data_IF_877184295098
#
_entry.id   IF_877184295098
#
_cell.length_a   1.000
_cell.length_b   1.000
_cell.length_c   1.000
_cell.angle_alpha   90.00
_cell.angle_beta   90.00
_cell.angle_gamma   90.00
#
_symmetry.space_group_name_H-M   'P 1'
#
loop_
_entity.id
_entity.type
_entity.pdbx_description
1 polymer ?
#
# COMPACT_ATOMS: atom_id res chain seq x y z
N UNK A 1 28.19 43.63 -36.36
CA UNK A 1 27.92 42.51 -36.57
C UNK A 1 26.70 43.20 -38.21
N UNK A 2 27.23 43.13 -39.35
CA UNK A 2 25.98 43.54 -40.05
C UNK A 2 24.41 42.42 -40.45
N UNK A 3 23.40 43.87 -40.17
CA UNK A 3 21.94 43.16 -39.97
C UNK A 3 22.06 42.18 -41.11
N UNK A 4 21.55 41.29 -41.03
CA UNK A 4 20.71 39.89 -42.15
C UNK A 4 19.63 40.85 -42.69
N UNK A 5 20.06 40.47 -44.22
CA UNK A 5 18.75 40.86 -45.34
C UNK A 5 17.89 40.38 -45.15
N UNK A 6 16.92 40.97 -45.41
CA UNK A 6 15.17 41.03 -44.97
C UNK A 6 14.48 39.27 -46.09
N UNK A 7 15.27 39.18 -47.16
CA UNK A 7 15.54 38.34 -47.48
C UNK A 7 15.97 36.65 -47.36
N UNK A 8 16.93 36.57 -45.96
CA UNK A 8 17.31 35.84 -46.01
C UNK A 8 16.21 35.55 -44.43
N UNK A 9 16.08 36.90 -43.71
CA UNK A 9 15.09 36.48 -42.65
C UNK A 9 13.37 35.55 -42.83
N UNK A 10 13.17 36.03 -44.30
CA UNK A 10 12.05 35.62 -44.86
C UNK A 10 12.39 34.42 -45.05
N UNK A 11 13.13 33.72 -46.02
CA UNK A 11 13.48 32.60 -45.99
C UNK A 11 13.91 31.46 -44.94
N UNK A 12 14.64 32.44 -43.41
CA UNK A 12 14.43 31.75 -42.52
C UNK A 12 13.05 31.08 -41.85
N UNK A 13 11.86 32.38 -41.87
CA UNK A 13 10.95 31.72 -41.65
C UNK A 13 10.18 31.20 -41.93
N UNK A 14 10.44 30.78 -43.29
CA UNK A 14 9.51 29.50 -44.85
C UNK A 14 10.30 28.23 -44.10
N UNK A 15 11.23 28.24 -43.86
CA UNK A 15 11.86 26.74 -43.51
C UNK A 15 11.59 26.54 -42.06
N UNK A 16 11.37 27.26 -41.32
CA UNK A 16 11.04 27.05 -39.88
C UNK A 16 9.81 26.72 -39.71
N UNK A 17 8.92 27.21 -40.44
CA UNK A 17 7.31 26.75 -40.65
C UNK A 17 7.45 25.60 -41.07
N UNK A 18 7.86 25.33 -42.13
CA UNK A 18 8.30 23.63 -43.29
C UNK A 18 8.76 22.83 -41.73
N UNK A 19 9.12 22.99 -40.57
CA UNK A 19 9.65 22.37 -39.88
C UNK A 19 11.37 21.55 -40.06
N UNK A 20 11.69 22.60 -40.76
CA UNK A 20 13.29 22.29 -41.08
C UNK A 20 13.92 21.84 -39.55
N UNK A 21 15.15 21.22 -39.62
CA UNK A 21 16.11 21.30 -38.97
C UNK A 21 17.26 22.97 -38.73
N UNK A 22 17.71 22.82 -37.51
CA UNK A 22 18.23 24.15 -37.87
C UNK A 22 19.19 24.16 -38.58
N UNK A 23 20.11 22.63 -38.74
CA UNK A 23 22.02 22.36 -38.95
C UNK A 23 21.41 22.19 -40.98
N UNK A 24 19.98 22.00 -41.20
CA UNK A 24 19.68 22.37 -42.53
C UNK A 24 19.17 23.41 -43.29
N UNK A 25 18.69 24.16 -42.15
CA UNK A 25 18.79 25.54 -42.34
C UNK A 25 20.07 26.09 -42.46
N UNK A 26 20.93 25.75 -41.57
CA UNK A 26 22.28 26.70 -41.15
C UNK A 26 22.74 26.40 -43.09
N UNK A 27 23.06 25.23 -43.37
CA UNK A 27 23.69 24.74 -44.57
C UNK A 27 22.70 25.62 -45.98
N UNK A 28 21.14 25.80 -45.92
CA UNK A 28 20.71 26.43 -46.84
C UNK A 28 21.09 28.05 -47.21
N UNK A 29 20.71 28.59 -46.09
CA UNK A 29 20.76 29.93 -45.64
C UNK A 29 22.64 30.21 -45.29
N UNK A 30 23.37 29.69 -44.99
CA UNK A 30 24.51 29.92 -44.68
C UNK A 30 24.94 30.85 -43.93
N UNK A 31 23.95 30.42 -42.29
CA UNK A 31 23.97 31.38 -41.56
C UNK A 31 24.10 30.60 -40.04
N UNK A 32 24.54 31.26 -38.88
CA UNK A 32 24.91 30.48 -37.35
C UNK A 32 23.65 29.84 -36.59
N UNK A 33 23.82 28.79 -36.36
CA UNK A 33 22.69 28.19 -35.96
C UNK A 33 22.06 29.09 -34.71
N UNK A 34 22.69 29.74 -34.10
CA UNK A 34 22.08 30.49 -33.25
C UNK A 34 21.18 31.70 -33.62
N UNK A 35 21.78 32.23 -35.00
CA UNK A 35 20.71 33.14 -35.56
C UNK A 35 19.56 32.74 -35.87
N UNK A 36 19.67 31.35 -36.70
CA UNK A 36 18.31 30.93 -36.92
C UNK A 36 17.55 31.05 -35.82
N UNK A 37 18.17 30.30 -34.55
CA UNK A 37 17.24 30.80 -33.30
C UNK A 37 16.90 31.72 -32.20
N UNK A 38 17.36 32.58 -32.44
CA UNK A 38 17.23 34.35 -32.70
C UNK A 38 15.96 34.67 -33.32
N UNK A 39 15.85 34.21 -34.46
CA UNK A 39 15.02 34.81 -35.43
C UNK A 39 13.64 33.99 -35.03
N UNK A 40 13.70 32.12 -35.10
CA UNK A 40 12.45 31.53 -34.14
C UNK A 40 12.07 32.32 -33.19
N UNK A 41 12.81 33.00 -32.15
CA UNK A 41 12.00 33.23 -30.93
C UNK A 41 11.04 34.72 -30.96
N UNK A 42 12.28 35.88 -32.09
CA UNK A 42 11.52 36.70 -32.63
C UNK A 42 10.24 36.62 -33.40
N UNK A 43 9.83 35.45 -34.42
CA UNK A 43 8.74 35.25 -34.63
C UNK A 43 7.93 34.51 -33.63
N UNK A 44 8.00 34.11 -32.05
CA UNK A 44 7.08 33.81 -31.18
C UNK A 44 6.93 31.99 -32.03
N UNK A 45 7.73 31.42 -32.85
CA UNK A 45 7.49 30.00 -32.96
C UNK A 45 7.87 29.12 -31.98
N UNK A 46 6.94 28.11 -31.82
CA UNK A 46 6.83 26.99 -30.58
C UNK A 46 8.68 26.21 -30.57
N UNK A 47 8.57 25.92 -29.31
CA UNK A 47 10.03 25.07 -29.38
C UNK A 47 9.90 24.03 -30.37
N UNK A 48 10.65 23.58 -30.89
CA UNK A 48 10.70 22.14 -31.57
C UNK A 48 10.41 20.88 -30.73
N UNK A 49 9.99 20.19 -30.88
CA UNK A 49 9.84 18.93 -30.54
C UNK A 49 10.86 18.39 -30.06
N UNK A 50 11.53 17.73 -29.20
CA UNK A 50 12.79 17.20 -29.10
C UNK A 50 13.16 15.66 -29.36
N UNK A 51 12.64 15.59 -31.08
CA UNK A 51 12.87 13.80 -30.86
C UNK A 51 13.68 13.19 -30.20
N UNK A 52 14.63 13.62 -29.41
CA UNK A 52 16.09 13.05 -28.55
C UNK A 52 15.60 12.26 -27.38
N UNK A 53 16.07 10.50 -27.33
CA UNK A 53 15.85 10.08 -26.53
C UNK A 53 15.94 8.69 -27.37
N UNK A 54 16.55 7.81 -26.80
CA UNK A 54 16.87 6.12 -26.19
C UNK A 54 15.50 6.04 -26.40
N UNK A 55 14.74 5.08 -28.05
CA UNK A 55 13.55 4.47 -27.55
C UNK A 55 13.19 3.44 -26.41
N UNK A 56 12.09 3.35 -25.70
CA UNK A 56 11.63 2.91 -24.67
C UNK A 56 11.87 1.28 -25.06
N UNK A 57 12.61 0.29 -24.18
CA UNK A 57 12.92 -1.07 -24.14
C UNK A 57 11.40 -1.59 -24.79
N UNK A 58 10.71 -0.98 -24.13
CA UNK A 58 9.15 -1.98 -24.14
C UNK A 58 8.13 -1.08 -24.86
N UNK A 59 7.38 -1.84 -25.91
CA UNK A 59 6.40 -0.96 -26.68
C UNK A 59 5.35 -0.78 -25.61
N UNK A 60 4.26 -0.28 -26.18
CA UNK A 60 2.97 0.70 -25.30
C UNK A 60 2.12 -1.29 -25.54
N UNK A 61 2.09 -2.01 -26.25
CA UNK A 61 1.60 -3.35 -26.29
C UNK A 61 1.92 -4.04 -25.11
N UNK A 62 3.62 -4.13 -25.23
CA UNK A 62 4.57 -5.23 -24.10
C UNK A 62 4.35 -4.50 -22.77
N UNK A 63 3.77 -3.64 -22.56
CA UNK A 63 3.33 -2.18 -21.65
C UNK A 63 2.08 -3.37 -20.69
N UNK A 64 0.94 -2.60 -21.84
CA UNK A 64 -0.16 -3.88 -21.62
C UNK A 64 -0.64 -4.90 -21.17
N UNK A 65 0.39 -5.61 -21.81
CA UNK A 65 0.87 -6.94 -21.59
C UNK A 65 1.16 -7.03 -19.97
N UNK A 66 2.18 -6.69 -19.47
CA UNK A 66 2.34 -6.11 -18.06
C UNK A 66 1.39 -5.88 -17.46
N UNK A 67 0.55 -5.10 -17.77
CA UNK A 67 -0.38 -4.53 -16.78
C UNK A 67 -1.52 -5.47 -16.41
N UNK A 68 -1.87 -6.01 -17.61
CA UNK A 68 -2.64 -7.69 -17.63
C UNK A 68 -2.24 -8.43 -16.62
N UNK A 69 -0.94 -8.70 -17.06
CA UNK A 69 -0.50 -9.96 -16.39
C UNK A 69 -0.52 -9.76 -14.48
N UNK A 70 -0.27 -8.50 -14.30
CA UNK A 70 -0.32 -8.42 -12.78
C UNK A 70 -1.62 -7.86 -12.26
N UNK A 71 -2.67 -7.26 -13.11
CA UNK A 71 -3.59 -6.70 -12.65
C UNK A 71 -4.90 -7.54 -13.02
N UNK A 72 -5.36 -8.54 -13.88
CA UNK A 72 -6.00 -9.59 -14.02
C UNK A 72 -5.33 -11.37 -14.13
N UNK A 73 -3.95 -11.62 -14.44
CA UNK A 73 -3.77 -12.93 -14.51
C UNK A 73 -3.35 -13.24 -12.95
N UNK A 74 -3.00 -12.25 -12.14
CA UNK A 74 -2.74 -12.50 -10.64
C UNK A 74 -1.22 -12.44 -10.23
N UNK A 75 -0.40 -12.17 -11.53
CA UNK A 75 1.53 -12.10 -11.16
C UNK A 75 1.32 -10.99 -9.94
N UNK A 76 2.45 -11.86 -9.12
CA UNK A 76 2.34 -11.00 -7.33
C UNK A 76 3.70 -10.28 -7.79
N UNK A 77 4.18 -10.24 -8.44
CA UNK A 77 6.26 -9.88 -8.42
C UNK A 77 6.41 -9.56 -9.47
N UNK A 78 7.18 -8.05 -9.68
CA UNK A 78 7.76 -7.91 -11.03
C UNK A 78 9.14 -8.85 -11.93
N UNK A 79 9.11 -10.05 -11.39
CA UNK A 79 10.10 -11.15 -12.04
C UNK A 79 8.94 -11.89 -12.59
N UNK A 80 8.09 -12.71 -11.54
CA UNK A 80 6.74 -13.40 -12.69
C UNK A 80 6.67 -12.43 -13.75
N UNK A 81 6.23 -11.20 -14.07
CA UNK A 81 5.71 -10.65 -14.83
C UNK A 81 6.90 -10.48 -16.08
N UNK A 82 8.35 -10.17 -15.58
CA UNK A 82 9.22 -10.26 -16.69
C UNK A 82 9.11 -11.65 -17.52
N UNK A 83 9.17 -12.65 -16.41
CA UNK A 83 9.69 -14.20 -17.22
C UNK A 83 8.38 -14.34 -17.34
N UNK A 84 6.94 -14.00 -17.53
CA UNK A 84 5.66 -13.95 -18.38
C UNK A 84 5.85 -13.15 -19.77
N UNK A 85 6.54 -11.90 -19.71
CA UNK A 85 6.58 -11.49 -21.01
C UNK A 85 7.85 -12.00 -21.89
N UNK A 86 8.57 -12.68 -21.02
CA UNK A 86 10.12 -13.48 -21.98
C UNK A 86 9.33 -15.05 -22.33
N UNK A 87 8.41 -15.36 -21.41
CA UNK A 87 7.57 -16.17 -21.99
C UNK A 87 6.62 -16.61 -23.84
N UNK A 88 5.71 -15.11 -23.37
CA UNK A 88 4.96 -14.85 -23.81
C UNK A 88 5.29 -14.44 -25.23
N UNK A 89 5.98 -13.30 -24.99
CA UNK A 89 6.67 -12.22 -26.46
C UNK A 89 7.78 -12.58 -26.65
N UNK A 90 8.76 -13.39 -26.15
CA UNK A 90 9.98 -13.70 -26.51
C UNK A 90 10.90 -12.51 -26.19
N UNK A 91 10.66 -11.37 -25.04
CA UNK A 91 11.27 -10.04 -24.77
C UNK A 91 11.71 -10.11 -23.72
N UNK A 92 13.12 -10.21 -23.74
CA UNK A 92 14.01 -10.27 -22.58
C UNK A 92 14.35 -8.86 -22.44
N UNK A 93 14.20 -8.27 -20.55
CA UNK A 93 14.20 -7.40 -20.25
C UNK A 93 14.69 -7.09 -18.55
N UNK A 94 15.32 -6.21 -18.15
CA UNK A 94 15.46 -6.23 -17.03
C UNK A 94 14.16 -6.06 -16.09
N UNK A 95 14.40 -6.60 -14.80
CA UNK A 95 12.63 -6.36 -14.01
C UNK A 95 13.13 -5.22 -13.58
N UNK A 96 13.68 -4.27 -13.39
CA UNK A 96 13.74 -2.76 -13.55
C UNK A 96 13.16 -2.22 -14.27
N UNK A 97 13.54 -2.72 -15.43
CA UNK A 97 12.23 -2.40 -16.54
C UNK A 97 11.16 -1.99 -16.49
N UNK A 98 10.88 -3.68 -15.88
CA UNK A 98 9.23 -4.09 -15.84
C UNK A 98 8.73 -2.86 -14.90
N UNK A 99 9.11 -2.68 -13.58
CA UNK A 99 8.79 -1.78 -12.44
C UNK A 99 8.96 -0.92 -12.81
N UNK A 100 9.85 -0.08 -13.38
CA UNK A 100 9.33 1.57 -14.56
C UNK A 100 8.45 0.98 -14.81
N UNK A 101 8.09 0.54 -16.01
CA UNK A 101 6.77 0.03 -17.04
C UNK A 101 5.84 0.12 -16.50
N UNK A 102 5.49 -0.63 -14.89
CA UNK A 102 4.04 -0.87 -13.97
C UNK A 102 3.70 0.95 -13.26
N UNK A 103 4.97 1.28 -13.14
CA UNK A 103 5.09 2.42 -12.29
C UNK A 103 4.39 3.42 -13.41
N UNK A 104 5.37 3.71 -14.73
CA UNK A 104 4.50 4.60 -15.71
C UNK A 104 3.06 4.02 -15.75
N UNK A 105 2.64 3.30 -15.94
CA UNK A 105 1.42 2.98 -15.85
C UNK A 105 -0.16 2.84 -14.71
N UNK A 106 0.71 3.76 -13.42
CA UNK A 106 0.12 4.24 -12.52
C UNK A 106 0.26 3.02 -11.24
N UNK A 107 0.68 2.00 -11.55
CA UNK A 107 0.74 0.87 -10.33
C UNK A 107 1.67 1.27 -9.32
N UNK A 108 1.50 1.17 -8.51
CA UNK A 108 2.37 1.19 -6.91
C UNK A 108 2.70 0.33 -6.26
N UNK A 109 3.59 -0.47 -5.98
CA UNK A 109 4.03 -1.70 -5.19
C UNK A 109 3.35 -1.08 -3.82
N UNK A 110 2.79 -1.87 -3.06
CA UNK A 110 2.39 -1.72 -1.52
C UNK A 110 2.31 -3.54 -0.79
N UNK A 111 2.63 -3.47 0.03
CA UNK A 111 2.89 -4.58 0.99
C UNK A 111 1.49 -4.96 1.95
N UNK A 112 1.07 -5.53 1.25
CA UNK A 112 0.06 -7.12 0.92
C UNK A 112 -0.05 -6.67 2.75
N UNK A 113 -1.79 -6.80 3.10
CA UNK A 113 -2.36 -6.45 4.38
C UNK A 113 -2.02 -7.85 5.12
N UNK A 114 -1.59 -8.73 5.99
CA UNK A 114 -2.10 -9.65 6.80
C UNK A 114 -3.43 -9.54 7.29
N UNK A 115 -4.17 -10.31 6.52
CA UNK A 115 -5.34 -10.67 7.31
C UNK A 115 -6.01 -12.19 7.36
N UNK A 116 -6.82 -12.63 8.51
CA UNK A 116 -7.18 -13.99 9.21
C UNK A 116 -7.60 -14.41 7.79
N UNK A 117 -7.42 -15.46 7.24
CA UNK A 117 -8.67 -16.66 6.38
C UNK A 117 -9.43 -16.28 6.59
N UNK A 118 -10.52 -15.97 6.49
CA UNK A 118 -12.18 -15.90 6.57
C UNK A 118 -12.52 -16.90 5.59
N UNK A 119 -13.11 -18.04 6.24
CA UNK A 119 -14.44 -18.96 5.35
C UNK A 119 -15.17 -18.36 5.00
N UNK A 120 -16.17 -18.70 3.88
CA UNK A 120 -17.34 -18.08 2.79
C UNK A 120 -18.16 -18.20 4.42
N UNK A 121 -18.36 -18.97 4.73
CA UNK A 121 -19.73 -19.19 5.63
C UNK A 121 -19.57 -18.13 6.85
N UNK A 122 -18.76 -17.97 7.68
CA UNK A 122 -18.01 -16.47 8.70
C UNK A 122 -18.34 -15.84 7.95
N UNK A 123 -17.77 -15.24 6.81
CA UNK A 123 -18.13 -14.03 5.94
C UNK A 123 -18.94 -13.58 6.08
N UNK A 124 -20.40 -15.04 5.72
CA UNK A 124 -21.70 -14.49 5.49
C UNK A 124 -22.46 -14.52 6.79
N UNK A 125 -22.06 -15.24 7.96
CA UNK A 125 -22.54 -14.93 8.99
C UNK A 125 -22.25 -13.56 9.88
N UNK A 126 -20.90 -13.06 9.44
CA UNK A 126 -20.50 -11.80 10.05
C UNK A 126 -21.19 -10.61 8.85
N UNK A 127 -21.34 -10.64 7.69
CA UNK A 127 -22.34 -9.83 7.42
C UNK A 127 -24.03 -9.82 7.61
N UNK A 128 -23.71 -11.03 7.98
CA UNK A 128 -25.42 -11.14 8.06
C UNK A 128 -25.82 -10.70 9.63
N UNK A 129 -24.88 -10.79 10.52
CA UNK A 129 -24.72 -10.10 11.49
C UNK A 129 -24.84 -8.36 11.99
N UNK A 130 -23.74 -7.60 10.71
CA UNK A 130 -23.75 -6.38 10.56
C UNK A 130 -24.78 -5.74 10.17
N UNK A 131 -25.70 -6.40 9.10
CA UNK A 131 -27.12 -6.47 8.82
C UNK A 131 -28.32 -6.38 9.66
N UNK A 132 -28.17 -6.90 10.74
CA UNK A 132 -29.39 -7.17 11.81
C UNK A 132 -29.30 -6.39 12.16
N UNK A 133 -28.00 -5.11 12.49
CA UNK A 133 -27.51 -4.73 13.58
C UNK A 133 -27.02 -3.19 12.88
N UNK A 134 -27.45 -2.94 11.68
CA UNK A 134 -27.34 -1.39 10.90
C UNK A 134 -28.08 -0.94 11.64
N UNK A 135 -29.69 -0.23 11.77
CA UNK A 135 -30.41 0.41 12.52
C UNK A 135 -30.67 0.40 13.63
N UNK A 136 -29.81 -0.44 15.09
CA UNK A 136 -29.27 -0.31 16.02
C UNK A 136 -28.74 0.79 16.84
N UNK A 137 -29.96 1.51 17.55
CA UNK A 137 -29.78 2.50 18.37
C UNK A 137 -28.60 3.00 19.17
N UNK A 138 -28.37 4.25 19.35
CA UNK A 138 -26.99 4.44 20.36
C UNK A 138 -27.15 3.35 22.00
N UNK A 139 -28.91 3.91 22.30
CA UNK A 139 -29.35 2.88 23.63
C UNK A 139 -29.33 1.31 23.39
N UNK A 140 -29.56 0.71 22.30
CA UNK A 140 -29.43 -0.32 21.96
C UNK A 140 -27.84 -1.28 22.16
N UNK A 141 -27.28 -0.41 21.65
CA UNK A 141 -25.42 -0.56 21.93
C UNK A 141 -25.38 -0.16 23.34
N UNK A 142 -25.99 0.61 24.00
CA UNK A 142 -25.27 0.88 25.91
C UNK A 142 -25.94 -0.33 26.78
N UNK A 143 -26.62 -1.41 25.48
CA UNK A 143 -27.33 -2.32 26.81
C UNK A 143 -26.10 -4.05 26.47
N UNK A 144 -25.21 -3.46 25.47
CA UNK A 144 -24.52 -4.61 24.83
C UNK A 144 -23.18 -4.42 25.67
N UNK A 145 -22.41 -5.68 25.96
CA UNK A 145 -21.40 -5.59 26.79
C UNK A 145 -20.32 -7.02 26.19
N UNK A 146 -18.98 -6.56 26.36
CA UNK A 146 -17.88 -7.27 24.96
C UNK A 146 -17.20 -7.76 26.51
N UNK A 147 -17.09 -9.00 26.24
CA UNK A 147 -16.21 -9.79 26.91
C UNK A 147 -15.30 -10.66 25.96
N UNK A 148 -14.17 -10.48 26.61
CA UNK A 148 -12.60 -11.19 25.62
C UNK A 148 -11.57 -11.38 26.53
N UNK A 149 -11.38 -12.10 26.07
CA UNK A 149 -9.91 -13.21 26.93
C UNK A 149 -8.79 -12.57 26.45
N UNK A 150 -7.54 -11.48 26.81
CA UNK A 150 -6.17 -11.37 26.59
C UNK A 150 -5.32 -12.07 27.19
N UNK A 151 -4.17 -12.02 26.05
CA UNK A 151 -2.85 -12.74 26.69
C UNK A 151 -1.87 -11.54 26.85
N UNK A 152 -1.57 -11.23 28.14
CA UNK A 152 0.06 -10.25 28.38
C UNK A 152 0.86 -10.76 28.58
N UNK A 153 1.70 -10.58 27.47
CA UNK A 153 3.22 -11.18 27.69
C UNK A 153 4.25 -10.48 28.62
N UNK A 154 4.61 -10.50 29.36
CA UNK A 154 5.94 -10.37 30.43
C UNK A 154 6.88 -9.80 29.59
N UNK A 155 7.78 -10.54 28.72
CA UNK A 155 8.71 -10.24 27.41
C UNK A 155 8.41 -10.51 25.86
N UNK A 156 9.03 -9.52 25.71
CA UNK A 156 8.38 -9.14 24.43
C UNK A 156 6.49 -8.72 24.03
N UNK A 157 7.20 -7.67 23.22
CA UNK A 157 6.12 -6.97 22.40
C UNK A 157 6.22 -8.11 20.96
N UNK A 158 4.54 -8.61 21.17
CA UNK A 158 4.38 -8.52 19.09
C UNK A 158 4.95 -8.08 18.20
N UNK A 159 5.08 -6.19 18.79
CA UNK A 159 5.21 -5.63 17.60
C UNK A 159 6.38 -5.57 17.05
N UNK A 160 7.00 -4.79 15.56
CA UNK A 160 8.04 -4.36 15.10
C UNK A 160 8.57 -3.57 15.96
N UNK A 161 10.01 -4.29 16.15
CA UNK A 161 11.27 -3.29 16.70
C UNK A 161 11.91 -2.07 15.29
N UNK A 162 12.14 -1.47 15.51
CA UNK A 162 13.18 -0.77 14.73
C UNK A 162 14.48 -0.36 15.55
N UNK A 163 15.87 -0.51 14.56
CA UNK A 163 16.82 -0.17 14.99
C UNK A 163 17.87 0.44 13.39
N UNK A 164 18.64 1.61 13.66
CA UNK A 164 19.40 1.74 13.21
C UNK A 164 20.63 1.12 12.67
N UNK A 165 21.32 0.65 11.57
CA UNK A 165 22.57 0.35 11.51
C UNK A 165 23.43 0.83 10.59
N UNK A 166 24.82 1.08 10.78
CA UNK A 166 25.24 1.30 9.39
C UNK A 166 25.56 0.42 8.41
N UNK A 167 25.16 0.47 7.05
CA UNK A 167 25.81 -0.40 6.19
C UNK A 167 27.07 -1.39 6.30
N UNK A 168 26.77 -2.57 6.04
CA UNK A 168 28.24 -3.53 5.62
C UNK A 168 29.15 -3.38 7.46
N UNK A 169 28.61 -3.12 8.57
CA UNK A 169 28.72 -3.10 9.36
C UNK A 169 28.08 -4.47 10.73
N UNK A 170 28.70 -5.73 11.14
CA UNK A 170 28.28 -6.38 12.21
C UNK A 170 27.48 -6.24 12.76
N UNK A 171 26.24 -6.69 12.85
CA UNK A 171 24.96 -6.54 14.59
C UNK A 171 25.71 -6.44 15.58
N UNK A 172 26.07 -5.47 16.13
CA UNK A 172 25.67 -5.04 17.63
C UNK A 172 24.81 -5.47 18.57
N UNK A 173 25.04 -5.91 20.13
CA UNK A 173 24.01 -6.53 20.75
C UNK A 173 22.72 -5.83 20.74
N UNK A 174 23.17 -3.90 21.33
CA UNK A 174 21.28 -4.08 20.66
C UNK A 174 20.84 -3.79 19.64
N UNK A 175 21.15 -3.62 18.58
CA UNK A 175 21.09 -4.16 17.23
C UNK A 175 19.99 -5.60 16.94
N UNK A 176 20.06 -6.29 18.08
CA UNK A 176 19.65 -7.42 18.17
C UNK A 176 18.38 -7.40 18.62
N UNK A 177 16.99 -7.86 18.89
CA UNK A 177 16.02 -8.38 20.13
C UNK A 177 16.14 -9.45 20.57
N UNK A 178 16.74 -9.84 21.45
CA UNK A 178 17.00 -10.88 22.33
C UNK A 178 15.37 -11.56 22.45
N UNK A 179 15.26 -12.98 22.20
CA UNK A 179 14.26 -13.93 22.29
C UNK A 179 14.00 -14.95 22.70
N UNK A 180 13.84 -15.52 23.83
CA UNK A 180 13.24 -16.34 24.85
C UNK A 180 12.67 -17.25 24.25
N UNK A 181 13.02 -18.60 23.86
CA UNK A 181 12.45 -19.83 23.51
C UNK A 181 11.25 -19.95 23.91
N UNK A 182 11.15 -20.24 25.03
CA UNK A 182 10.12 -20.60 26.13
C UNK A 182 10.57 -19.97 27.12
N UNK A 183 9.50 -19.92 28.24
CA UNK A 183 9.71 -19.06 29.75
C UNK A 183 9.63 -17.24 29.41
N UNK A 184 8.98 -16.88 28.75
CA UNK A 184 9.15 -14.93 28.73
C UNK A 184 7.78 -14.83 29.76
N UNK A 185 7.02 -16.00 30.35
CA UNK A 185 5.82 -15.50 31.24
C UNK A 185 5.31 -15.11 30.36
N UNK A 186 3.46 -15.04 30.81
CA UNK A 186 2.65 -14.47 30.73
C UNK A 186 1.28 -14.62 31.49
N UNK A 187 0.34 -13.90 31.67
CA UNK A 187 -1.00 -14.15 32.28
C UNK A 187 -2.11 -13.74 31.08
N UNK A 188 -2.68 -14.39 30.80
CA UNK A 188 -4.10 -14.65 30.46
C UNK A 188 -5.20 -13.92 31.60
N UNK A 189 -5.96 -12.76 30.77
CA UNK A 189 -7.13 -12.27 31.18
C UNK A 189 -8.09 -12.25 31.18
N UNK A 190 -9.45 -12.45 31.53
CA UNK A 190 -10.62 -12.35 31.15
C UNK A 190 -11.22 -11.33 31.54
N UNK A 191 -11.92 -10.02 30.79
CA UNK A 191 -12.44 -8.86 30.85
C UNK A 191 -13.91 -8.67 30.15
N UNK A 192 -14.44 -8.07 30.27
CA UNK A 192 -15.43 -7.05 29.87
C UNK A 192 -15.68 -5.75 29.21
N UNK A 193 -16.10 -5.18 28.46
CA UNK A 193 -16.31 -3.99 28.83
C UNK A 193 -17.98 -3.41 27.68
N UNK A 194 -18.29 -2.54 28.31
CA UNK A 194 -19.71 -2.01 28.35
C UNK A 194 -19.56 0.10 27.80
N UNK A 195 -20.82 0.21 27.57
CA UNK A 195 -20.71 2.06 27.23
C UNK A 195 -20.48 2.80 28.72
N UNK A 196 -21.16 1.85 29.70
CA UNK A 196 -20.63 2.89 31.15
C UNK A 196 -19.26 2.70 31.69
N UNK A 197 -18.32 1.82 30.72
CA UNK A 197 -17.19 1.73 31.32
C UNK A 197 -16.31 -0.06 31.60
N UNK A 198 -15.24 -0.44 31.76
CA UNK A 198 -14.43 -1.31 31.56
C UNK A 198 -15.31 -1.93 32.63
N UNK A 199 -15.58 -3.24 32.50
CA UNK A 199 -15.77 -4.51 33.79
C UNK A 199 -14.17 -4.77 35.00
N UNK A 200 -14.72 -5.63 35.63
CA UNK A 200 -13.24 -6.47 36.26
C UNK A 200 -12.47 -7.13 35.16
N UNK A 201 -11.50 -7.68 35.88
CA UNK A 201 -9.88 -7.68 34.96
C UNK A 201 -10.03 -9.31 35.94
N UNK A 202 -9.75 -10.32 35.21
CA UNK A 202 -9.68 -11.41 36.45
C UNK A 202 -8.56 -12.52 35.67
N UNK A 203 -7.81 -12.96 36.65
CA UNK A 203 -7.16 -13.77 35.92
C UNK A 203 -7.10 -15.23 36.14
N UNK A 204 -7.16 -15.94 34.71
CA UNK A 204 -7.94 -17.24 34.46
C UNK A 204 -6.72 -18.09 34.19
N UNK A 205 -5.37 -17.52 34.56
CA UNK A 205 -4.32 -18.80 34.90
C UNK A 205 -3.50 -18.84 33.32
N UNK A 206 -3.26 -20.02 33.05
CA UNK A 206 -2.95 -20.08 31.99
C UNK A 206 -3.27 -20.64 30.63
N UNK A 207 -4.59 -21.00 30.74
CA UNK A 207 -5.44 -21.97 29.54
C UNK A 207 -7.24 -21.27 30.32
N UNK A 208 -7.98 -20.69 29.62
CA UNK A 208 -9.61 -20.86 30.30
C UNK A 208 -10.01 -22.05 28.93
N UNK A 209 -10.17 -22.93 30.40
CA UNK A 209 -11.46 -24.03 30.27
C UNK A 209 -12.70 -24.08 29.98
N UNK A 210 -13.60 -24.86 29.83
CA UNK A 210 -15.00 -24.33 29.99
C UNK A 210 -15.64 -24.64 31.32
N UNK A 211 -15.08 -24.77 32.29
CA UNK A 211 -15.76 -24.75 33.45
C UNK A 211 -14.80 -23.32 33.89
N UNK A 212 -14.00 -22.97 33.41
CA UNK A 212 -12.90 -21.36 34.36
C UNK A 212 -13.70 -20.48 33.86
N UNK A 213 -14.33 -20.87 32.53
CA UNK A 213 -15.33 -19.90 31.78
C UNK A 213 -16.58 -19.67 32.49
N UNK A 214 -17.16 -20.67 32.87
CA UNK A 214 -18.31 -20.71 33.46
C UNK A 214 -18.67 -20.39 34.33
N UNK A 215 -17.37 -20.51 35.44
CA UNK A 215 -17.02 -19.60 36.77
C UNK A 215 -17.63 -18.50 36.62
N UNK A 216 -16.45 -17.69 35.56
CA UNK A 216 -16.24 -15.97 35.43
C UNK A 216 -17.50 -15.64 34.96
N UNK A 217 -18.28 -16.18 34.37
CA UNK A 217 -19.51 -15.89 33.97
C UNK A 217 -20.65 -15.25 35.18
N UNK A 218 -20.73 -16.80 35.84
CA UNK A 218 -21.51 -16.80 36.85
C UNK A 218 -20.80 -15.77 37.95
N UNK A 219 -19.75 -15.43 38.03
CA UNK A 219 -19.31 -14.68 39.31
C UNK A 219 -18.74 -13.12 38.54
N UNK A 220 -18.07 -13.14 38.00
CA UNK A 220 -16.81 -11.72 37.93
C UNK A 220 -17.64 -11.01 36.23
N UNK A 221 -18.26 -11.42 35.57
CA UNK A 221 -19.90 -11.06 35.23
C UNK A 221 -20.38 -10.12 35.93
N UNK A 222 -21.08 -10.84 36.64
CA UNK A 222 -22.33 -10.71 37.29
C UNK A 222 -21.86 -9.69 38.24
N UNK A 223 -20.51 -9.48 38.82
CA UNK A 223 -19.91 -8.50 39.46
C UNK A 223 -20.00 -7.27 38.47
N UNK A 224 -19.00 -7.32 37.38
CA UNK A 224 -19.34 -6.61 36.73
C UNK A 224 -20.39 -5.67 36.38
N UNK A 225 -21.56 -6.25 35.99
CA UNK A 225 -22.92 -5.76 35.64
C UNK A 225 -23.51 -4.92 36.65
N UNK A 226 -23.38 -5.25 38.09
CA UNK A 226 -23.74 -5.11 39.35
C UNK A 226 -23.19 -3.58 39.38
N UNK A 227 -21.76 -3.42 39.25
CA UNK A 227 -21.11 -2.12 39.15
C UNK A 227 -21.49 -1.72 38.27
N UNK A 228 -22.12 -1.73 37.01
CA UNK A 228 -21.99 -0.34 36.06
C UNK A 228 -23.46 -0.19 35.43
N UNK A 229 -24.57 -1.08 36.38
CA UNK A 229 -25.76 -0.05 36.73
C UNK A 229 -26.49 -0.55 35.51
N UNK A 230 -26.14 -1.15 34.70
CA UNK A 230 -26.64 -1.68 33.51
C UNK A 230 -28.18 -2.19 33.55
N UNK A 231 -29.55 -1.22 32.95
CA UNK A 231 -30.63 -1.69 33.19
C UNK A 231 -31.05 -2.61 31.95
N UNK A 232 -31.31 -3.88 32.36
CA UNK A 232 -31.89 -4.81 31.65
C UNK A 232 -30.23 -5.49 30.47
N UNK A 233 -30.49 -6.46 30.83
CA UNK A 233 -28.63 -7.14 29.92
C UNK A 233 -28.68 -8.05 28.31
N UNK A 234 -28.42 -7.53 27.65
CA UNK A 234 -28.44 -8.60 26.15
C UNK A 234 -26.87 -9.37 26.05
N UNK A 235 -26.52 -10.36 26.82
CA UNK A 235 -24.97 -10.62 26.73
C UNK A 235 -25.13 -11.47 25.21
N UNK A 236 -24.35 -10.66 24.34
CA UNK A 236 -23.79 -10.67 23.27
C UNK A 236 -22.33 -11.07 22.75
N UNK A 237 -22.09 -12.66 22.94
CA UNK A 237 -20.76 -13.25 22.24
C UNK A 237 -21.08 -12.74 20.61
N UNK A 238 -20.35 -12.18 20.33
CA UNK A 238 -19.11 -12.81 18.88
C UNK A 238 -19.22 -13.93 18.59
N UNK A 239 -20.25 -14.97 18.12
CA UNK A 239 -19.75 -16.47 17.90
C UNK A 239 -18.63 -16.32 16.87
N UNK A 240 -17.41 -16.69 17.67
CA UNK A 240 -16.52 -17.55 17.14
C UNK A 240 -16.57 -18.83 17.14
N UNK A 241 -16.80 -19.39 15.62
CA UNK A 241 -17.19 -20.55 14.85
C UNK A 241 -17.11 -19.84 13.63
#
# INVERSE_FOLDING_TARGET
>A
MQPLTEDRKNTIEFYLRQGFSYHKITKIVKVSSSTVHKIRLELGLPARIDKGGRPKALTKREQQHLVRAVTVDGLENAVQAQQSLEQNLGKSVSVDTVRRALRDAGLVSFVRPKKPLINERNRKRRLQWARQHIDWTVNDWMNVIWPDETKINRFGSDGKSYAWKVPGQPLKKHHVRETVKHGGGSIMVWSCISWYGPGYIVDVGKNMTKDVYLEVLQDDLMKSLAWTTIPNIQLKSCQNG
#
